data_IF_439362054982
#
_entry.id   IF_439362054982
#
_cell.length_a   1.000
_cell.length_b   1.000
_cell.length_c   1.000
_cell.angle_alpha   90.00
_cell.angle_beta   90.00
_cell.angle_gamma   90.00
#
_symmetry.space_group_name_H-M   'P 1'
#
loop_
_entity.id
_entity.type
_entity.pdbx_description
1 polymer ?
2 polymer ?
3 polymer ?
4 non-polymer ?
5 non-polymer ?
6 water ?
#
loop_
_entity_poly.entity_id
_entity_poly.type
_entity_poly.pdbx_seq_one_letter_code
_entity_poly.pdbx_strand_id
2 'polydeoxyribonucleotide' '(DA)(DG)(DC)(DG)(DT)(DG)(DG)(DG)(5CM)(DG)(DT)' ?
3 'polydeoxyribonucleotide' '(DT)(DA)(5CM)(DG)(DC)(DC)(DC)(DA)(DC)(DG)(DC)' ?
#
# COMPACT_ATOMS: atom_id res chain seq x y z
N UNK A 5 11.53 -26.35 0.80
CA UNK A 5 10.39 -25.44 0.87
C UNK A 5 10.70 -24.12 0.18
N UNK A 6 9.85 -23.73 -0.76
CA UNK A 6 10.03 -22.46 -1.46
C UNK A 6 9.59 -21.29 -0.59
N UNK A 7 8.80 -21.58 0.44
CA UNK A 7 8.37 -20.57 1.40
C UNK A 7 8.49 -21.09 2.83
N UNK A 8 9.72 -21.06 3.38
CA UNK A 8 10.03 -21.66 4.68
C UNK A 8 9.34 -20.97 5.85
N UNK A 9 9.05 -19.69 5.71
CA UNK A 9 8.52 -18.89 6.81
C UNK A 9 7.00 -18.98 6.91
N UNK A 10 6.52 -19.87 7.79
CA UNK A 10 5.09 -20.10 7.96
C UNK A 10 4.54 -19.33 9.16
N UNK A 11 3.30 -18.86 9.05
CA UNK A 11 2.66 -18.13 10.13
C UNK A 11 2.03 -19.09 11.14
N UNK A 12 2.42 -18.96 12.40
CA UNK A 12 2.00 -19.89 13.45
C UNK A 12 0.75 -19.44 14.20
N UNK A 13 0.01 -18.49 13.64
CA UNK A 13 -1.21 -18.03 14.28
C UNK A 13 -2.37 -18.98 14.00
N UNK A 14 -3.40 -18.90 14.84
CA UNK A 14 -4.55 -19.80 14.76
C UNK A 14 -5.26 -19.71 13.41
N UNK A 15 -5.45 -20.87 12.78
CA UNK A 15 -6.16 -20.99 11.51
C UNK A 15 -5.55 -20.09 10.43
N UNK A 16 -4.23 -20.09 10.35
CA UNK A 16 -3.52 -19.33 9.33
C UNK A 16 -2.40 -20.17 8.74
N UNK A 17 -2.53 -20.52 7.46
CA UNK A 17 -1.54 -21.37 6.80
C UNK A 17 -0.61 -20.57 5.90
N UNK A 18 -0.67 -19.24 6.03
CA UNK A 18 0.12 -18.35 5.19
C UNK A 18 1.62 -18.62 5.30
N UNK A 19 2.32 -18.58 4.17
CA UNK A 19 3.77 -18.78 4.13
C UNK A 19 4.43 -17.74 3.23
N UNK A 20 5.71 -17.45 3.48
CA UNK A 20 6.42 -16.43 2.72
C UNK A 20 7.83 -16.86 2.35
N UNK A 21 8.42 -16.18 1.37
CA UNK A 21 9.79 -16.46 0.95
C UNK A 21 10.80 -15.87 1.92
N UNK A 22 10.49 -14.69 2.43
CA UNK A 22 11.39 -13.97 3.33
C UNK A 22 10.77 -13.85 4.71
N UNK A 23 11.53 -13.35 5.67
CA UNK A 23 11.04 -13.26 7.04
C UNK A 23 10.28 -11.97 7.30
N UNK A 24 10.74 -10.86 6.73
CA UNK A 24 10.07 -9.58 6.95
C UNK A 24 8.62 -9.48 6.41
N UNK A 25 8.30 -10.12 5.26
CA UNK A 25 6.89 -10.06 4.88
C UNK A 25 6.00 -10.83 5.86
N UNK A 26 6.58 -11.81 6.55
CA UNK A 26 5.85 -12.56 7.56
C UNK A 26 5.55 -11.67 8.76
N UNK A 27 6.54 -10.87 9.16
CA UNK A 27 6.35 -9.94 10.27
C UNK A 27 5.31 -8.88 9.91
N UNK A 28 5.43 -8.32 8.71
CA UNK A 28 4.47 -7.34 8.22
C UNK A 28 3.07 -7.95 8.23
N UNK A 29 2.96 -9.16 7.70
CA UNK A 29 1.71 -9.92 7.69
C UNK A 29 1.10 -10.07 9.08
N UNK A 30 1.93 -10.41 10.06
CA UNK A 30 1.42 -10.76 11.38
C UNK A 30 0.82 -9.57 12.13
N UNK A 31 0.96 -8.37 11.57
CA UNK A 31 0.33 -7.19 12.16
C UNK A 31 -1.17 -7.17 11.86
N UNK A 32 -1.61 -8.05 10.95
CA UNK A 32 -3.03 -8.24 10.70
C UNK A 32 -3.68 -8.90 11.91
N UNK A 33 -3.00 -9.92 12.43
CA UNK A 33 -3.50 -10.69 13.55
C UNK A 33 -3.52 -9.89 14.86
N UNK A 34 -2.49 -9.07 15.06
CA UNK A 34 -2.33 -8.36 16.33
C UNK A 34 -2.92 -6.96 16.30
N UNK A 35 -3.23 -6.46 15.10
CA UNK A 35 -3.79 -5.14 14.96
C UNK A 35 -2.80 -4.03 15.29
N UNK A 36 -1.52 -4.39 15.36
CA UNK A 36 -0.47 -3.41 15.65
C UNK A 36 -0.27 -2.46 14.48
N UNK A 37 -0.34 -1.16 14.76
CA UNK A 37 -0.19 -0.13 13.73
C UNK A 37 0.84 0.91 14.15
N UNK A 38 2.12 0.64 13.84
CA UNK A 38 3.27 1.45 14.28
C UNK A 38 3.25 2.89 13.79
N UNK A 39 2.71 3.12 12.60
CA UNK A 39 2.85 4.42 11.95
C UNK A 39 1.59 5.26 12.10
N UNK A 40 1.77 6.58 12.16
CA UNK A 40 0.66 7.47 12.49
C UNK A 40 0.68 8.78 11.70
N UNK A 41 -0.48 9.16 11.18
CA UNK A 41 -0.65 10.44 10.51
C UNK A 41 -0.75 11.58 11.52
N UNK A 42 0.11 12.58 11.36
CA UNK A 42 0.16 13.69 12.32
C UNK A 42 -0.94 14.71 12.07
N UNK A 43 -1.77 14.46 11.06
CA UNK A 43 -2.83 15.38 10.70
C UNK A 43 -4.20 14.94 11.22
N UNK A 44 -4.57 13.69 10.97
CA UNK A 44 -5.87 13.19 11.40
C UNK A 44 -5.74 12.13 12.49
N UNK A 45 -4.51 11.94 12.96
CA UNK A 45 -4.20 11.03 14.07
C UNK A 45 -4.51 9.56 13.77
N UNK A 46 -4.78 9.23 12.51
CA UNK A 46 -5.04 7.85 12.14
C UNK A 46 -3.74 7.05 12.05
N UNK A 47 -3.78 5.81 12.53
CA UNK A 47 -2.59 4.96 12.56
C UNK A 47 -2.65 3.85 11.52
N UNK A 48 -1.48 3.45 11.02
CA UNK A 48 -1.40 2.49 9.92
C UNK A 48 -0.39 1.37 10.17
N UNK A 49 -0.69 0.19 9.63
CA UNK A 49 0.16 -0.98 9.80
C UNK A 49 1.46 -0.87 9.00
N UNK A 50 1.43 -0.08 7.93
CA UNK A 50 2.58 0.04 7.04
C UNK A 50 2.93 1.49 6.74
N UNK A 51 4.23 1.78 6.64
CA UNK A 51 4.69 3.14 6.43
C UNK A 51 4.37 3.65 5.03
N UNK A 52 4.40 2.76 4.04
CA UNK A 52 4.13 3.16 2.67
C UNK A 52 2.66 3.52 2.50
N UNK A 53 1.80 2.85 3.25
CA UNK A 53 0.37 3.13 3.20
C UNK A 53 0.03 4.43 3.94
N UNK A 54 0.91 4.83 4.85
CA UNK A 54 0.78 6.11 5.52
C UNK A 54 1.10 7.26 4.58
N UNK A 55 2.22 7.13 3.85
CA UNK A 55 2.67 8.19 2.96
C UNK A 55 1.65 8.50 1.86
N UNK A 56 0.97 7.48 1.36
CA UNK A 56 -0.04 7.70 0.33
C UNK A 56 -1.27 8.36 0.95
N UNK A 57 -1.61 7.95 2.17
CA UNK A 57 -2.70 8.57 2.92
C UNK A 57 -2.46 10.06 3.13
N UNK A 58 -1.21 10.43 3.41
CA UNK A 58 -0.85 11.82 3.65
C UNK A 58 -1.22 12.70 2.46
N UNK A 59 -1.20 12.12 1.27
CA UNK A 59 -1.53 12.85 0.05
C UNK A 59 -3.01 13.21 -0.03
N UNK A 60 -3.84 12.57 0.79
CA UNK A 60 -5.25 12.93 0.86
C UNK A 60 -5.41 14.27 1.57
N UNK A 61 -4.42 14.61 2.40
CA UNK A 61 -4.43 15.88 3.11
C UNK A 61 -3.70 16.97 2.33
N UNK A 62 -2.56 16.60 1.75
CA UNK A 62 -1.69 17.56 1.07
C UNK A 62 -2.15 17.86 -0.35
N UNK A 63 -2.80 16.89 -0.98
CA UNK A 63 -3.27 17.04 -2.34
C UNK A 63 -2.18 16.80 -3.37
N UNK A 64 -1.06 16.24 -2.93
CA UNK A 64 0.03 15.92 -3.85
C UNK A 64 -0.39 14.81 -4.82
N UNK A 65 -0.11 15.01 -6.10
CA UNK A 65 -0.40 14.00 -7.12
C UNK A 65 0.77 13.85 -8.08
N UNK A 66 1.77 13.04 -7.68
CA UNK A 66 3.05 12.88 -8.38
C UNK A 66 2.95 12.09 -9.69
N UNK A 67 1.79 11.50 -9.97
CA UNK A 67 1.65 10.63 -11.13
C UNK A 67 0.80 11.26 -12.23
N UNK A 68 1.45 11.66 -13.32
CA UNK A 68 0.76 12.30 -14.43
C UNK A 68 0.46 11.32 -15.56
N UNK A 69 -0.63 11.58 -16.28
CA UNK A 69 -0.98 10.79 -17.45
C UNK A 69 -0.04 11.12 -18.61
N UNK A 70 0.53 10.08 -19.22
CA UNK A 70 1.48 10.27 -20.31
C UNK A 70 0.77 10.46 -21.65
N UNK A 71 -0.53 10.20 -21.66
CA UNK A 71 -1.34 10.37 -22.86
C UNK A 71 -1.35 11.83 -23.30
N UNK A 72 -1.19 12.07 -24.60
CA UNK A 72 -1.18 13.44 -25.13
C UNK A 72 -2.49 14.16 -24.84
N UNK A 73 -2.42 15.48 -24.64
CA UNK A 73 -3.60 16.31 -24.41
C UNK A 73 -4.31 16.02 -23.09
N UNK A 74 -3.73 15.13 -22.28
CA UNK A 74 -4.34 14.79 -21.00
C UNK A 74 -3.50 15.33 -19.86
N UNK A 75 -4.16 16.00 -18.92
CA UNK A 75 -3.47 16.65 -17.81
C UNK A 75 -3.85 16.03 -16.47
N UNK A 76 -4.45 14.84 -16.52
CA UNK A 76 -4.88 14.15 -15.31
C UNK A 76 -3.70 13.69 -14.46
N UNK A 77 -3.77 14.00 -13.17
CA UNK A 77 -2.75 13.59 -12.21
C UNK A 77 -3.37 12.74 -11.11
N UNK A 78 -2.56 11.87 -10.51
CA UNK A 78 -3.06 10.94 -9.50
C UNK A 78 -2.11 10.82 -8.32
N UNK A 79 -2.65 10.41 -7.18
CA UNK A 79 -1.88 10.30 -5.95
C UNK A 79 -1.09 9.00 -5.89
N UNK A 80 -1.62 7.93 -6.48
CA UNK A 80 -0.95 6.64 -6.45
C UNK A 80 -0.74 6.07 -7.85
N UNK A 81 0.28 5.23 -7.98
CA UNK A 81 0.65 4.65 -9.27
C UNK A 81 -0.45 3.77 -9.84
N UNK A 82 -1.08 2.98 -8.97
CA UNK A 82 -2.14 2.06 -9.40
C UNK A 82 -3.34 2.81 -9.95
N UNK A 83 -3.55 4.04 -9.48
CA UNK A 83 -4.62 4.88 -10.01
C UNK A 83 -4.29 5.31 -11.44
N UNK A 84 -3.02 5.66 -11.66
CA UNK A 84 -2.56 6.04 -12.99
C UNK A 84 -2.64 4.83 -13.93
N UNK A 85 -2.28 3.67 -13.40
CA UNK A 85 -2.35 2.42 -14.15
C UNK A 85 -3.77 2.15 -14.64
N UNK A 86 -4.74 2.27 -13.74
CA UNK A 86 -6.14 2.06 -14.09
C UNK A 86 -6.61 3.10 -15.09
N UNK A 87 -6.06 4.31 -14.99
CA UNK A 87 -6.37 5.38 -15.92
C UNK A 87 -5.77 5.13 -17.30
N UNK A 88 -4.52 4.68 -17.34
CA UNK A 88 -3.84 4.40 -18.60
C UNK A 88 -4.54 3.27 -19.35
N UNK A 89 -4.97 2.26 -18.61
CA UNK A 89 -5.68 1.14 -19.21
C UNK A 89 -7.08 1.54 -19.66
N UNK A 90 -7.54 2.70 -19.20
CA UNK A 90 -8.82 3.23 -19.62
C UNK A 90 -8.69 3.89 -20.99
N UNK A 91 -7.52 4.48 -21.25
CA UNK A 91 -7.27 5.12 -22.55
C UNK A 91 -7.14 4.08 -23.67
N UNK A 92 -6.29 3.08 -23.45
CA UNK A 92 -6.02 2.06 -24.47
C UNK A 92 -7.25 1.20 -24.76
N UNK A 93 -8.14 1.08 -23.78
CA UNK A 93 -9.36 0.29 -23.94
C UNK A 93 -10.46 1.11 -24.61
X LIG D 1 -0.94 -15.28 9.65
X LIG E 1 -4.34 11.68 8.01
X LIG F 1 -5.27 10.46 -19.43
X LIG G 1 6.14 -0.60 4.48
X LIG G 1 5.78 -0.74 5.86
X LIG G 1 7.03 -1.76 4.07
X LIG G 1 6.32 -2.64 3.19
X LIG H 1 -8.23 2.41 11.39
X LIG H 1 -9.09 3.35 12.06
X LIG H 1 -9.02 1.15 11.05
X LIG H 1 -10.01 1.43 10.06
#
# INVERSE_FOLDING_TARGET
GPLGSEKPYQCDFKDCERRFSRSDPLKRHQRRHTGVKPFQCKTCQRKFSRSDHLKTHTRTHTGEKPFSCRWPSCQKKFARSDELVRHHNMHQR
ZN ZN
ZN ZN
ZN ZN
EDO C1 O1 C2 O2
EDO C1 O1 C2 O2
#
